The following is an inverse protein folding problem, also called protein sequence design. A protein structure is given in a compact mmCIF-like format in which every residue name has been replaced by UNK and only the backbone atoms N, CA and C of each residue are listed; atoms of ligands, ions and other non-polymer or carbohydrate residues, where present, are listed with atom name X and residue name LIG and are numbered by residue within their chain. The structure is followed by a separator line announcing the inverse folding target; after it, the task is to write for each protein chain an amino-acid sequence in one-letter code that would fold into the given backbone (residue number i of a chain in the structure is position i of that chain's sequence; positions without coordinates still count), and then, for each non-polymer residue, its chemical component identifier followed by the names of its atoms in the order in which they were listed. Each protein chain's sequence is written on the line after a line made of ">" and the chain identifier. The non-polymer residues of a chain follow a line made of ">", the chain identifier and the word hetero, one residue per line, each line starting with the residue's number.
data_IF_225408696949
#
_entry.id   IF_225408696949
#
_cell.length_a   1.000
_cell.length_b   1.000
_cell.length_c   1.000
_cell.angle_alpha   90.00
_cell.angle_beta   90.00
_cell.angle_gamma   90.00
#
_symmetry.space_group_name_H-M   'P 1'
#
loop_
_entity.id
_entity.type
_entity.pdbx_description
1 polymer ?
#
# COMPACT_ATOMS: atom_id res chain seq x y z
N UNK A 1 -9.54 0.05 10.45
CA UNK A 1 -9.56 1.25 11.37
C UNK A 1 -10.48 1.80 11.35
N UNK A 2 -10.67 2.59 10.49
CA UNK A 2 -11.94 3.18 9.93
C UNK A 2 -13.27 3.45 10.38
N UNK A 3 -13.51 2.11 10.12
CA UNK A 3 -14.70 1.15 10.55
C UNK A 3 -14.46 1.07 11.84
N UNK A 4 -13.99 0.63 12.35
CA UNK A 4 -13.75 0.74 13.91
C UNK A 4 -13.96 1.79 14.68
N UNK A 5 -13.54 3.06 14.15
CA UNK A 5 -13.73 3.78 15.35
C UNK A 5 -14.93 4.64 14.50
N UNK A 6 -15.61 4.80 13.14
CA UNK A 6 -16.66 5.19 13.27
C UNK A 6 -17.93 4.73 13.95
N UNK A 7 -17.71 3.39 14.54
CA UNK A 7 -18.97 2.90 15.28
C UNK A 7 -18.75 4.00 17.38
N UNK A 8 -17.45 4.61 17.66
CA UNK A 8 -17.32 5.17 18.29
C UNK A 8 -18.00 6.60 18.47
N UNK A 9 -18.65 6.84 19.34
CA UNK A 9 -18.80 8.57 19.99
C UNK A 9 -17.73 9.38 19.40
N UNK A 10 -18.27 10.43 18.99
CA UNK A 10 -17.20 11.55 18.23
C UNK A 10 -16.45 12.04 19.92
N UNK A 11 -16.59 12.21 20.46
CA UNK A 11 -15.54 12.23 21.34
C UNK A 11 -14.72 11.41 22.11
N UNK A 12 -15.27 9.90 22.01
CA UNK A 12 -13.90 8.62 22.49
C UNK A 12 -13.19 7.96 20.70
N UNK A 13 -13.85 8.58 20.04
CA UNK A 13 -13.31 8.27 18.80
C UNK A 13 -12.18 9.37 18.77
N UNK A 14 -12.28 11.06 18.77
CA UNK A 14 -11.07 11.87 19.12
C UNK A 14 -10.04 11.56 19.82
N UNK A 15 -10.46 11.23 21.28
CA UNK A 15 -9.65 10.71 22.12
C UNK A 15 -8.76 9.35 21.63
N UNK A 16 -9.41 8.55 21.14
CA UNK A 16 -8.24 7.53 20.52
C UNK A 16 -7.47 8.52 19.27
N UNK A 17 -7.64 9.00 18.33
CA UNK A 17 -6.95 9.59 17.42
C UNK A 17 -6.12 10.72 17.86
N UNK A 18 -6.25 11.33 19.03
CA UNK A 18 -5.50 11.92 19.50
C UNK A 18 -3.82 11.41 20.29
N UNK A 19 -4.78 9.89 21.44
CA UNK A 19 -3.66 9.32 21.92
C UNK A 19 -2.69 8.50 20.72
N UNK A 20 -3.03 8.72 19.45
CA UNK A 20 -2.04 7.83 18.78
C UNK A 20 -1.37 8.73 17.76
N UNK A 21 -1.86 10.08 17.45
CA UNK A 21 -1.12 11.20 16.80
C UNK A 21 -0.26 12.14 17.40
N UNK A 22 -1.29 12.67 18.52
CA UNK A 22 -0.53 13.74 19.57
C UNK A 22 0.80 13.39 20.27
N UNK A 23 1.51 14.66 20.22
CA UNK A 23 2.92 14.19 20.94
C UNK A 23 2.49 13.85 22.30
N UNK A 24 0.88 14.13 23.30
CA UNK A 24 0.60 13.72 24.47
C UNK A 24 0.60 12.25 24.69
N UNK A 25 0.48 11.67 23.24
CA UNK A 25 0.09 10.25 23.27
C UNK A 25 1.47 9.02 22.88
N UNK A 26 1.22 8.44 21.64
CA UNK A 26 2.04 7.83 21.37
C UNK A 26 3.19 8.56 19.89
N UNK A 27 2.34 9.49 19.42
CA UNK A 27 3.18 10.53 18.44
C UNK A 27 3.87 9.60 17.07
N UNK A 28 2.83 8.89 16.63
CA UNK A 28 2.57 8.48 15.08
C UNK A 28 3.10 9.05 14.52
N UNK A 29 4.78 9.32 13.75
CA UNK A 29 4.73 9.95 12.47
C UNK A 29 4.75 9.20 11.17
N UNK A 30 4.50 7.69 11.21
CA UNK A 30 4.83 7.51 9.85
C UNK A 30 3.46 6.21 10.19
N UNK A 31 2.71 6.65 8.86
CA UNK A 31 1.54 5.57 8.69
C UNK A 31 1.67 4.71 7.31
N UNK A 32 0.45 3.84 7.56
CA UNK A 32 0.71 2.91 5.94
C UNK A 32 -1.30 3.41 5.99
N UNK A 33 -1.11 2.99 4.48
CA UNK A 33 -2.90 3.20 4.10
C UNK A 33 -2.66 1.76 2.74
N UNK A 34 -3.94 1.39 2.67
CA UNK A 34 -3.69 0.65 1.20
C UNK A 34 -4.30 1.54 -0.19
N UNK A 35 -4.11 0.88 -1.08
CA UNK A 35 -4.64 1.62 -2.77
C UNK A 35 -5.66 0.42 -2.61
N UNK A 36 -6.74 0.49 -3.66
CA UNK A 36 -8.27 -0.65 -3.18
C UNK A 36 -8.31 -0.98 -2.07
N UNK A 37 -9.10 -2.08 -2.20
CA UNK A 37 -9.58 -3.35 -1.18
C UNK A 37 -8.04 -3.93 -0.55
N UNK A 38 -8.27 -4.28 0.46
CA UNK A 38 -6.88 -4.99 0.81
C UNK A 38 -8.15 -6.28 2.33
N UNK A 39 -7.19 -7.38 2.83
CA UNK A 39 -7.56 -8.26 3.94
C UNK A 39 -8.29 -7.58 4.87
N UNK A 40 -8.23 -6.02 5.27
CA UNK A 40 -8.64 -5.31 5.72
C UNK A 40 -9.91 -4.37 5.84
N UNK A 41 -10.32 -4.68 4.21
CA UNK A 41 -11.38 -3.87 3.94
C UNK A 41 -12.88 -4.79 4.34
N UNK A 42 -13.72 -3.78 4.99
CA UNK A 42 -14.90 -4.63 5.87
C UNK A 42 -15.88 -4.37 4.41
N UNK A 43 -15.98 -3.58 3.39
CA UNK A 43 -16.98 -3.59 2.30
C UNK A 43 -16.72 -4.53 1.55
N UNK A 44 -15.69 -5.40 1.21
CA UNK A 44 -15.85 -6.23 0.20
C UNK A 44 -14.49 -5.77 -0.77
N UNK A 45 -14.20 -6.02 -1.58
CA UNK A 45 -13.33 -6.01 -2.85
C UNK A 45 -14.16 -4.93 -3.68
N UNK A 46 -12.89 -3.83 -4.09
CA UNK A 46 -12.94 -2.84 -4.60
C UNK A 46 -11.81 -2.70 -5.35
N UNK A 47 -11.80 -1.87 -6.87
CA UNK A 47 -10.73 -1.23 -7.04
C UNK A 47 -11.63 0.30 -7.86
N UNK A 48 -10.66 0.93 -7.80
CA UNK A 48 -11.10 2.28 -8.37
C UNK A 48 -11.19 2.93 -9.24
N UNK A 49 -11.35 1.52 -10.45
CA UNK A 49 -11.91 1.72 -11.87
C UNK A 49 -11.96 0.37 -12.55
N UNK A 50 -13.45 0.10 -12.10
CA UNK A 50 -14.09 -1.84 -12.96
C UNK A 50 -14.07 -1.91 -14.13
N UNK A 51 -14.47 -1.31 -15.21
CA UNK A 51 -14.55 -1.49 -16.54
C UNK A 51 -13.96 -1.56 -17.18
N UNK A 52 -13.13 -2.87 -17.75
CA UNK A 52 -12.31 -3.27 -18.56
C UNK A 52 -12.11 -2.27 -19.70
N UNK A 53 -12.92 -2.19 -20.44
CA UNK A 53 -12.91 -1.01 -21.37
C UNK A 53 -12.49 0.56 -21.43
N UNK A 54 -12.38 1.22 -19.85
CA UNK A 54 -11.96 1.98 -19.34
C UNK A 54 -9.89 2.14 -19.32
N UNK A 55 -9.50 1.83 -20.10
CA UNK A 55 -8.02 1.69 -20.23
C UNK A 55 -7.61 3.16 -20.16
N UNK A 56 -8.14 4.26 -20.24
CA UNK A 56 -7.65 5.32 -19.97
C UNK A 56 -8.28 5.86 -18.87
N UNK A 57 -8.50 5.48 -17.70
CA UNK A 57 -9.10 5.11 -16.64
C UNK A 57 -9.91 6.56 -16.44
N UNK A 58 -10.70 7.00 -17.15
CA UNK A 58 -11.86 8.44 -16.91
C UNK A 58 -12.66 8.29 -16.07
N UNK A 59 -13.42 6.70 -15.52
CA UNK A 59 -14.02 6.47 -14.58
C UNK A 59 -13.25 6.20 -13.35
N UNK A 60 -12.31 6.81 -12.84
CA UNK A 60 -11.15 6.49 -12.15
C UNK A 60 -11.50 7.39 -10.48
N UNK A 61 -12.70 6.90 -9.65
CA UNK A 61 -12.98 7.17 -8.34
C UNK A 61 -12.36 6.40 -7.34
N UNK A 62 -12.10 7.58 -6.08
CA UNK A 62 -11.65 7.13 -4.75
C UNK A 62 -12.60 7.22 -3.73
N UNK A 63 -13.71 7.70 -4.14
CA UNK A 63 -15.65 7.46 -3.75
C UNK A 63 -15.31 6.33 -2.47
N UNK A 64 -15.15 5.41 -2.67
CA UNK A 64 -15.02 4.29 -2.01
C UNK A 64 -14.18 4.00 -0.19
N UNK A 65 -13.50 5.23 -0.45
CA UNK A 65 -12.43 5.60 0.24
C UNK A 65 -13.48 7.03 1.68
N UNK A 66 -14.11 7.27 0.67
CA UNK A 66 -14.74 8.49 1.20
C UNK A 66 -16.33 8.44 1.71
N UNK A 67 -17.10 7.72 1.09
CA UNK A 67 -18.23 7.60 1.50
C UNK A 67 -18.82 7.09 2.69
N UNK A 68 -17.86 6.69 3.17
CA UNK A 68 -18.66 6.15 4.89
C UNK A 68 -19.28 5.09 4.54
N UNK A 69 -19.93 4.52 5.67
CA UNK A 69 -20.67 2.64 6.03
C UNK A 69 -22.27 3.08 5.72
N UNK A 70 -22.98 1.82 4.86
CA UNK A 70 -24.00 2.09 4.59
C UNK A 70 -24.51 1.71 6.20
N UNK A 71 -25.59 2.75 6.97
CA UNK A 71 -26.53 3.07 7.93
C UNK A 71 -26.97 1.38 8.37
N UNK A 72 -27.80 1.77 6.94
CA UNK A 72 -29.05 -0.06 6.89
C UNK A 72 -27.96 -1.21 7.28
N UNK A 73 -26.74 -1.31 6.48
CA UNK A 73 -25.98 -2.67 6.67
C UNK A 73 -25.15 -2.54 8.05
N UNK A 74 -25.09 -1.24 8.14
CA UNK A 74 -24.18 -1.40 9.92
C UNK A 74 -24.92 -0.46 10.41
N UNK A 75 -26.19 -1.05 11.64
CA UNK A 75 -26.59 0.53 12.27
C UNK A 75 -26.07 0.96 13.74
N UNK A 76 -25.16 0.15 14.19
CA UNK A 76 -24.52 0.82 14.85
C UNK A 76 -23.17 1.65 15.01
N UNK A 77 -23.33 2.22 13.93
CA UNK A 77 -22.49 3.10 13.02
C UNK A 77 -22.81 4.37 13.56
N UNK A 78 -21.99 5.05 14.33
CA UNK A 78 -21.99 6.86 14.53
C UNK A 78 -21.90 7.48 13.74
N UNK A 79 -21.12 7.48 12.75
CA UNK A 79 -20.89 8.28 12.23
C UNK A 79 -20.66 7.27 10.64
N UNK A 80 -21.54 7.85 10.22
CA UNK A 80 -21.78 7.16 8.69
C UNK A 80 -21.00 7.44 7.40
N UNK A 81 -20.28 9.19 7.97
CA UNK A 81 -19.52 9.60 6.60
C UNK A 81 -17.96 9.17 6.97
N UNK A 82 -17.86 8.70 8.53
CA UNK A 82 -16.35 8.71 9.04
C UNK A 82 -15.56 7.15 7.59
N UNK A 83 -14.92 7.30 7.16
CA UNK A 83 -14.18 6.69 6.31
C UNK A 83 -12.55 6.78 6.24
N UNK A 84 -11.91 5.86 5.45
CA UNK A 84 -10.38 5.86 5.32
C UNK A 84 -9.90 7.32 5.18
N UNK A 85 -10.30 7.80 4.07
CA UNK A 85 -9.82 9.45 3.75
C UNK A 85 -10.30 10.45 4.86
N UNK A 86 -11.43 10.81 5.51
CA UNK A 86 -11.60 11.53 6.53
C UNK A 86 -10.80 11.14 8.29
N UNK A 87 -10.30 9.31 8.51
CA UNK A 87 -9.29 8.87 9.50
C UNK A 87 -8.24 10.03 8.92
N UNK A 88 -7.83 9.47 7.91
CA UNK A 88 -6.21 10.13 7.53
C UNK A 88 -6.20 11.66 7.82
N UNK A 89 -7.26 12.20 7.28
CA UNK A 89 -7.54 13.87 7.45
C UNK A 89 -7.93 14.20 8.91
N UNK A 90 -8.06 13.86 10.04
CA UNK A 90 -8.16 14.25 11.05
C UNK A 90 -6.60 13.51 11.61
N UNK A 91 -5.90 12.40 11.42
CA UNK A 91 -4.84 12.64 11.81
C UNK A 91 -3.87 13.27 11.43
N UNK A 92 -3.86 13.80 10.22
CA UNK A 92 -3.21 14.86 9.59
C UNK A 92 -3.39 16.45 10.27
N UNK A 93 -4.88 16.76 11.11
CA UNK A 93 -4.99 17.76 11.40
C UNK A 93 -4.54 17.88 12.72
N UNK A 94 -4.58 16.44 13.24
CA UNK A 94 -3.85 16.80 15.03
C UNK A 94 -2.37 17.12 14.89
N UNK A 95 -1.79 16.87 13.68
CA UNK A 95 -0.16 16.40 13.39
C UNK A 95 -0.01 17.28 12.99
N UNK A 96 -0.90 18.65 12.20
CA UNK A 96 -0.65 20.08 11.99
C UNK A 96 -0.84 21.33 12.93
N UNK A 97 -1.39 20.35 14.08
CA UNK A 97 -1.57 21.50 15.16
C UNK A 97 -0.26 21.94 16.12
N UNK A 98 0.76 20.51 16.23
CA UNK A 98 2.40 20.51 16.54
C UNK A 98 3.39 21.17 15.72
N UNK A 99 3.88 21.27 16.65
CA UNK A 99 5.48 22.31 16.22
C UNK A 99 6.14 21.62 15.29
N UNK A 100 6.63 20.42 15.45
CA UNK A 100 7.57 20.22 14.14
C UNK A 100 7.17 18.55 13.78
N UNK A 101 5.40 18.31 13.88
CA UNK A 101 5.70 17.10 13.44
C UNK A 101 4.95 16.56 12.20
N UNK A 102 5.27 16.25 11.07
CA UNK A 102 4.52 15.49 9.97
C UNK A 102 4.14 14.06 10.34
N UNK A 103 3.18 13.88 9.76
CA UNK A 103 2.65 12.56 9.62
C UNK A 103 3.15 12.15 7.85
N UNK A 104 4.25 11.14 7.78
CA UNK A 104 4.34 10.82 6.41
C UNK A 104 3.07 9.46 6.23
N UNK A 105 2.98 8.98 5.28
CA UNK A 105 1.92 8.34 4.42
C UNK A 105 2.38 7.80 3.66
N UNK A 106 2.63 6.14 3.69
CA UNK A 106 2.74 5.47 2.37
C UNK A 106 1.63 4.29 1.94
N UNK A 107 1.18 3.98 1.07
CA UNK A 107 0.26 4.08 0.20
C UNK A 107 0.67 2.47 -0.38
N UNK A 108 0.23 1.11 -0.21
CA UNK A 108 0.85 0.17 -0.82
C UNK A 108 -0.89 -0.48 -1.70
N UNK A 109 -0.49 -0.57 -2.92
CA UNK A 109 -1.21 -1.70 -3.21
C UNK A 109 -1.57 -3.12 -3.52
N UNK A 110 -2.84 -4.11 -2.81
CA UNK A 110 -2.46 -5.16 -2.75
C UNK A 110 -2.25 -5.98 -3.96
N UNK A 111 -3.67 -4.99 -5.08
CA UNK A 111 -3.70 -5.80 -6.63
C UNK A 111 -3.87 -4.33 -7.03
N UNK A 112 -3.74 -5.14 -8.83
CA UNK A 112 -4.54 -4.30 -10.01
C UNK A 112 -5.46 -4.66 -9.33
N UNK A 113 -6.61 -3.96 -10.45
CA UNK A 113 -8.26 -4.44 -10.55
C UNK A 113 -8.07 -5.85 -11.22
N UNK A 114 -8.99 -7.03 -11.61
CA UNK A 114 -9.04 -7.87 -11.60
C UNK A 114 -8.64 -8.11 -13.38
N UNK A 115 -9.53 -7.22 -14.15
CA UNK A 115 -9.27 -6.76 -15.65
C UNK A 115 -7.87 -6.78 -16.47
N UNK A 116 -6.85 -6.06 -15.28
CA UNK A 116 -5.54 -5.72 -15.81
C UNK A 116 -4.54 -7.09 -15.56
N UNK A 117 -5.13 -7.90 -14.95
CA UNK A 117 -4.57 -9.53 -14.61
C UNK A 117 -4.56 -10.38 -15.49
N UNK A 118 -4.05 -11.34 -15.51
CA UNK A 118 -3.78 -12.64 -16.53
C UNK A 118 -5.40 -13.85 -15.40
N UNK A 119 -5.14 -13.30 -14.19
CA UNK A 119 -6.09 -14.22 -13.68
C UNK A 119 -7.52 -13.54 -13.52
N UNK A 120 -8.08 -12.35 -14.10
CA UNK A 120 -9.29 -11.72 -14.15
C UNK A 120 -9.36 -11.89 -12.57
N UNK A 121 -8.44 -12.45 -11.65
CA UNK A 121 -9.54 -12.21 -9.95
C UNK A 121 -8.44 -11.48 -9.41
N UNK A 122 -9.54 -11.30 -8.00
CA UNK A 122 -8.75 -10.73 -6.94
C UNK A 122 -7.56 -11.19 -6.32
N UNK A 123 -7.97 -12.72 -6.57
CA UNK A 123 -6.74 -13.77 -5.49
C UNK A 123 -6.80 -15.18 -6.34
N UNK A 124 -6.29 -15.82 -6.55
CA UNK A 124 -6.43 -17.69 -6.74
C UNK A 124 -5.90 -18.36 -5.15
N UNK A 125 -7.16 -18.83 -5.05
CA UNK A 125 -7.31 -19.79 -3.98
C UNK A 125 -6.31 -20.96 -3.91
N UNK A 126 -5.96 -20.66 -2.80
CA UNK A 126 -4.39 -22.08 -1.89
C UNK A 126 -5.28 -23.54 -2.61
N UNK A 127 -4.25 -24.13 -3.50
CA UNK A 127 -4.96 -26.11 -3.46
C UNK A 127 -3.77 -26.47 -3.73
N UNK A 128 -3.45 -28.25 -3.39
CA UNK A 128 -3.02 -28.78 -3.96
C UNK A 128 -2.01 -28.40 -5.41
N UNK A 129 -2.72 -28.02 -6.17
CA UNK A 129 -2.30 -27.64 -7.15
C UNK A 129 -1.09 -26.89 -7.89
N UNK A 130 -1.40 -25.71 -7.07
CA UNK A 130 -0.35 -24.19 -6.73
C UNK A 130 0.50 -24.66 -5.01
N UNK A 131 0.39 -25.97 -4.68
CA UNK A 131 0.81 -25.42 -3.41
C UNK A 131 0.63 -25.18 -2.06
N UNK A 132 -0.21 -24.57 -1.96
CA UNK A 132 -1.77 -23.53 -1.28
C UNK A 132 -0.64 -22.49 -1.19
N UNK A 133 -0.30 -22.09 -2.20
CA UNK A 133 0.47 -20.53 -2.67
C UNK A 133 -0.41 -19.83 -3.76
N UNK A 134 -1.26 -19.21 -3.40
CA UNK A 134 -1.88 -18.34 -4.41
C UNK A 134 -1.24 -17.33 -4.31
N UNK A 135 -0.87 -16.51 -5.68
CA UNK A 135 -1.18 -15.20 -6.03
C UNK A 135 -2.36 -14.26 -6.97
N UNK A 136 -2.48 -13.67 -7.02
CA UNK A 136 -4.13 -12.83 -7.93
C UNK A 136 -3.58 -12.93 -9.20
N UNK A 137 -2.38 -14.07 -9.78
CA UNK A 137 -1.83 -13.48 -10.93
C UNK A 137 -0.68 -12.56 -11.38
N UNK A 138 -0.76 -12.29 -12.63
CA UNK A 138 0.60 -10.98 -12.94
C UNK A 138 -0.56 -9.98 -13.80
N UNK A 139 0.07 -9.11 -14.29
CA UNK A 139 -0.21 -7.69 -15.09
C UNK A 139 -0.30 -8.31 -16.24
N UNK A 140 -1.37 -8.15 -16.89
CA UNK A 140 -1.38 -8.49 -18.53
C UNK A 140 -0.16 -7.87 -19.45
N UNK A 141 0.65 -7.63 -20.20
CA UNK A 141 1.81 -6.92 -20.59
C UNK A 141 0.96 -5.70 -21.29
N UNK A 142 0.14 -5.59 -21.66
CA UNK A 142 -0.74 -4.51 -22.37
C UNK A 142 -1.47 -3.06 -21.64
N UNK A 143 -1.48 -3.64 -20.10
CA UNK A 143 -2.24 -3.07 -18.94
C UNK A 143 -0.74 -2.51 -17.91
N UNK A 144 0.33 -2.73 -18.05
CA UNK A 144 1.54 -2.50 -17.25
C UNK A 144 1.49 -0.97 -17.23
N UNK A 145 1.40 -0.27 -18.48
CA UNK A 145 1.60 1.14 -18.26
C UNK A 145 0.18 1.78 -17.82
N UNK A 146 -0.72 0.92 -17.92
CA UNK A 146 -2.48 1.31 -17.14
C UNK A 146 -2.09 1.17 -15.94
N UNK A 147 -1.19 0.23 -15.03
CA UNK A 147 -1.45 -0.10 -13.85
C UNK A 147 -0.23 1.36 -13.16
N UNK A 148 0.58 1.33 -14.34
CA UNK A 148 1.25 2.64 -13.25
C UNK A 148 0.47 3.78 -13.58
N UNK A 149 -0.36 4.09 -14.09
CA UNK A 149 -1.31 5.58 -14.68
C UNK A 149 -2.46 5.41 -13.72
N UNK A 150 -2.32 3.96 -12.85
CA UNK A 150 -3.81 4.12 -12.02
C UNK A 150 -2.90 4.36 -11.04
N UNK A 151 -1.98 4.10 -10.66
CA UNK A 151 -1.32 4.35 -8.88
C UNK A 151 -0.97 6.39 -8.95
N UNK A 152 -1.03 6.43 -9.86
CA UNK A 152 -0.60 8.06 -10.21
C UNK A 152 -1.75 8.68 -9.94
N UNK A 153 -2.86 8.34 -10.97
CA UNK A 153 -4.28 8.54 -10.83
C UNK A 153 -4.47 8.87 -8.91
N UNK A 154 -4.38 7.20 -7.89
CA UNK A 154 -4.94 7.47 -6.79
C UNK A 154 -3.71 8.64 -6.09
N UNK A 155 -3.16 9.00 -6.52
CA UNK A 155 -2.02 9.70 -5.90
C UNK A 155 -2.39 11.50 -6.01
N UNK A 156 -2.38 10.77 -7.04
CA UNK A 156 -3.33 12.67 -7.68
C UNK A 156 -4.96 12.99 -7.12
N UNK A 157 -5.54 11.62 -6.72
CA UNK A 157 -7.14 11.91 -6.04
C UNK A 157 -6.94 11.96 -4.29
N UNK A 158 -5.44 11.59 -3.84
CA UNK A 158 -5.83 11.59 -2.55
C UNK A 158 -4.91 13.37 -2.49
N UNK A 159 -4.03 14.08 -3.48
CA UNK A 159 -3.61 14.82 -3.69
C UNK A 159 -5.14 16.31 -3.50
N UNK A 160 -5.41 15.84 -4.40
CA UNK A 160 -7.10 16.79 -4.71
C UNK A 160 -7.96 16.51 -3.19
N UNK A 161 -8.06 15.65 -2.32
CA UNK A 161 -8.56 15.54 -1.21
C UNK A 161 -7.63 16.31 -0.06
N UNK A 162 -6.61 16.81 -0.13
CA UNK A 162 -5.48 17.15 0.74
C UNK A 162 -4.75 16.24 1.41
N UNK A 163 -4.56 15.05 1.19
CA UNK A 163 -3.94 13.80 1.90
C UNK A 163 -2.64 13.70 1.03
N UNK A 164 -2.00 13.98 0.81
CA UNK A 164 0.01 13.88 0.16
C UNK A 164 0.19 12.80 0.78
N UNK A 165 0.52 12.14 -0.10
CA UNK A 165 1.21 10.99 -0.37
C UNK A 165 2.69 11.25 0.04
N UNK A 166 3.49 10.11 1.26
CA UNK A 166 4.42 10.65 1.26
C UNK A 166 5.81 9.04 0.25
N UNK A 167 5.39 8.03 0.68
CA UNK A 167 6.26 7.34 0.09
C UNK A 167 4.76 5.78 -0.93
N UNK A 168 5.19 5.57 -1.47
CA UNK A 168 4.61 4.42 -2.59
C UNK A 168 4.97 2.79 -2.18
N UNK A 169 4.49 1.72 -2.26
CA UNK A 169 4.72 0.16 -2.49
C UNK A 169 4.10 0.05 -4.12
N UNK A 170 4.79 -0.56 -4.85
CA UNK A 170 3.54 -0.83 -6.29
C UNK A 170 3.00 -1.97 -6.09
N UNK A 171 3.28 -2.70 -5.12
CA UNK A 171 2.47 -3.86 -4.85
C UNK A 171 2.64 -4.65 -3.44
N UNK A 172 1.84 -4.82 -2.28
CA UNK A 172 1.86 -5.36 -0.78
C UNK A 172 2.23 -7.12 -1.76
N UNK A 173 3.25 -7.81 -0.64
CA UNK A 173 3.25 -8.82 -0.93
C UNK A 173 3.38 -9.96 -1.95
N UNK A 174 4.34 -9.41 -2.77
CA UNK A 174 4.52 -10.01 -4.47
C UNK A 174 4.62 -11.37 -4.66
N UNK A 175 4.90 -12.19 -4.01
CA UNK A 175 4.44 -13.28 -3.21
C UNK A 175 3.28 -14.35 -3.16
N UNK A 176 2.68 -13.38 -2.81
CA UNK A 176 1.58 -13.75 -2.66
C UNK A 176 0.90 -13.66 -0.96
N UNK A 177 0.11 -14.92 -0.58
CA UNK A 177 -0.71 -14.72 0.60
C UNK A 177 -1.53 -16.05 0.79
N UNK A 178 -1.44 -17.39 0.11
CA UNK A 178 -1.75 -18.39 0.47
C UNK A 178 -2.94 -18.51 -0.21
N UNK A 179 -3.71 -17.37 -1.12
CA UNK A 179 -4.46 -17.57 -1.53
C UNK A 179 -5.81 -17.02 -0.62
N UNK A 180 -5.59 -15.90 0.31
CA UNK A 180 -6.74 -16.04 1.07
C UNK A 180 -6.80 -14.75 0.96
N UNK A 181 -6.56 -13.60 0.08
CA UNK A 181 -7.16 -11.71 0.33
C UNK A 181 -6.36 -11.27 -1.37
N UNK A 182 -6.67 -10.30 -1.54
CA UNK A 182 -6.10 -9.72 -2.63
C UNK A 182 -4.55 -9.83 -2.69
N UNK A 183 -4.21 -10.09 -4.03
CA UNK A 183 -2.76 -10.42 -4.53
C UNK A 183 -2.36 -9.90 -5.95
N UNK A 184 -1.13 -9.41 -5.96
CA UNK A 184 -0.65 -9.30 -7.45
C UNK A 184 0.66 -10.16 -7.43
N UNK A 185 1.51 -10.80 -8.53
CA UNK A 185 2.55 -11.82 -8.12
C UNK A 185 3.78 -10.52 -9.24
N UNK A 186 4.77 -10.15 -8.66
CA UNK A 186 5.76 -9.75 -9.31
C UNK A 186 6.97 -10.64 -8.74
N UNK A 187 7.85 -10.87 -10.08
CA UNK A 187 9.18 -10.97 -9.26
C UNK A 187 9.59 -9.76 -9.07
N UNK A 188 11.70 -10.13 -9.09
CA UNK A 188 12.24 -8.77 -8.53
C UNK A 188 12.43 -7.75 -9.78
N UNK A 189 12.56 -9.18 -11.38
CA UNK A 189 12.91 -9.02 -12.82
C UNK A 189 11.44 -8.19 -13.11
N UNK A 190 10.24 -8.13 -12.91
CA UNK A 190 9.29 -7.83 -13.45
C UNK A 190 8.93 -6.65 -12.60
N UNK A 191 9.31 -6.17 -11.25
CA UNK A 191 9.23 -4.74 -10.42
C UNK A 191 9.98 -4.28 -11.27
N UNK A 192 11.22 -4.41 -10.92
CA UNK A 192 12.57 -3.66 -11.57
C UNK A 192 12.17 -3.15 -12.90
N UNK A 193 11.96 -3.72 -14.19
CA UNK A 193 11.26 -3.09 -15.29
C UNK A 193 9.94 -2.62 -15.42
N UNK A 194 9.15 -2.76 -14.59
CA UNK A 194 7.55 -1.80 -14.33
C UNK A 194 8.25 -0.82 -13.83
N UNK A 195 9.13 -0.56 -12.74
CA UNK A 195 9.55 0.52 -12.08
C UNK A 195 10.47 1.76 -13.00
N UNK A 196 11.54 0.56 -14.08
CA UNK A 196 11.64 1.61 -14.87
C UNK A 196 11.55 2.06 -16.16
N UNK A 197 10.42 1.23 -16.77
CA UNK A 197 10.32 1.76 -18.04
C UNK A 197 8.41 2.39 -17.99
N UNK A 198 8.35 2.59 -16.83
CA UNK A 198 6.73 2.96 -16.75
C UNK A 198 6.60 3.72 -15.41
N UNK A 199 6.86 3.23 -14.56
CA UNK A 199 6.23 3.52 -12.96
C UNK A 199 7.14 5.43 -12.88
N UNK A 200 8.29 4.72 -12.58
CA UNK A 200 9.52 5.77 -12.02
C UNK A 200 9.15 6.86 -13.29
N UNK A 201 9.58 6.83 -14.44
CA UNK A 201 9.16 7.57 -15.59
C UNK A 201 7.95 8.52 -15.56
N UNK A 202 6.66 7.65 -15.53
CA UNK A 202 5.73 8.77 -15.33
C UNK A 202 5.09 9.45 -14.24
N UNK A 203 6.25 8.56 -12.60
CA UNK A 203 5.95 9.63 -11.56
C UNK A 203 6.27 11.38 -11.87
N UNK A 204 8.17 11.20 -12.87
CA UNK A 204 8.77 11.99 -12.93
C UNK A 204 8.14 13.13 -14.01
N UNK A 205 7.64 12.61 -14.54
CA UNK A 205 6.91 13.48 -15.49
C UNK A 205 5.57 13.96 -15.33
N UNK A 206 4.77 13.69 -14.27
CA UNK A 206 3.68 14.13 -13.31
C UNK A 206 4.26 15.15 -12.18
N UNK A 207 5.69 14.93 -11.95
CA UNK A 207 5.71 15.92 -10.77
C UNK A 207 5.92 15.47 -9.80
N UNK A 208 5.92 13.98 -9.38
CA UNK A 208 5.99 13.33 -8.52
C UNK A 208 7.61 12.89 -8.08
N UNK A 209 8.10 13.73 -8.30
CA UNK A 209 9.36 13.97 -8.00
C UNK A 209 9.92 13.59 -6.72
N UNK A 210 9.39 13.84 -5.63
CA UNK A 210 9.74 13.49 -4.01
C UNK A 210 8.30 12.58 -3.48
N UNK A 211 8.10 11.57 -4.89
CA UNK A 211 7.61 10.45 -3.77
C UNK A 211 8.49 9.34 -3.37
N UNK A 212 8.40 8.93 -2.40
CA UNK A 212 9.19 7.54 -1.76
C UNK A 212 8.78 6.43 -2.47
N UNK A 213 9.40 6.13 -3.76
CA UNK A 213 8.98 4.74 -4.12
C UNK A 213 9.62 3.59 -3.48
N UNK A 214 9.03 2.81 -2.88
CA UNK A 214 9.49 1.49 -2.34
C UNK A 214 9.50 0.00 -3.01
N UNK A 215 10.64 -0.39 -3.01
CA UNK A 215 10.37 -1.89 -3.77
C UNK A 215 9.71 -2.93 -2.61
N UNK A 216 10.05 -4.01 -2.63
CA UNK A 216 9.26 -5.47 -2.31
C UNK A 216 8.35 -5.25 -1.31
N UNK A 217 7.70 -4.65 -0.51
CA UNK A 217 7.25 -4.84 0.52
C UNK A 217 6.45 -5.93 0.76
N UNK A 218 7.84 -7.20 1.25
CA UNK A 218 7.45 -8.48 1.75
C UNK A 218 8.33 -8.92 3.14
N UNK A 219 8.43 -10.43 3.50
CA UNK A 219 8.85 -10.67 4.49
C UNK A 219 10.79 -10.30 4.49
N UNK A 220 11.34 -10.28 5.37
CA UNK A 220 12.50 -9.78 5.49
C UNK A 220 13.48 -11.23 5.09
N UNK A 221 13.35 -12.32 4.89
CA UNK A 221 14.03 -13.44 4.06
C UNK A 221 14.43 -13.03 3.16
N UNK A 222 13.81 -12.64 2.16
CA UNK A 222 13.88 -12.39 0.46
C UNK A 222 14.06 -10.89 -0.15
N UNK A 223 14.22 -10.11 1.39
CA UNK A 223 15.17 -8.81 0.65
C UNK A 223 16.53 -8.19 0.11
N UNK A 224 17.27 -9.27 0.65
CA UNK A 224 18.79 -9.58 -0.20
C UNK A 224 18.73 -9.54 -2.00
N UNK A 225 17.54 -10.63 -2.42
CA UNK A 225 17.63 -11.24 -3.50
C UNK A 225 16.98 -10.14 -3.89
N UNK A 226 15.80 -9.02 -3.48
CA UNK A 226 15.04 -8.42 -4.38
C UNK A 226 15.98 -7.30 -4.52
N UNK A 227 16.88 -7.24 -3.77
CA UNK A 227 17.99 -5.25 -3.25
C UNK A 227 18.90 -5.73 -4.41
N UNK A 228 19.80 -6.90 -4.51
CA UNK A 228 20.66 -7.30 -5.77
C UNK A 228 20.16 -7.35 -6.58
N UNK A 229 18.43 -7.79 -7.32
CA UNK A 229 18.31 -7.63 -8.28
C UNK A 229 17.96 -5.85 -8.90
N UNK A 230 17.37 -5.29 -8.07
CA UNK A 230 17.15 -4.00 -8.11
C UNK A 230 17.79 -2.80 -8.25
N UNK A 231 18.49 -2.95 -7.31
CA UNK A 231 18.94 -1.83 -6.93
C UNK A 231 20.63 -1.79 -7.43
N UNK A 232 20.86 -3.38 -8.41
CA UNK A 232 21.89 -3.27 -9.39
C UNK A 232 21.62 -2.70 -10.60
N UNK A 233 20.89 -2.37 -11.18
CA UNK A 233 19.97 -1.58 -12.09
C UNK A 233 20.26 -0.30 -12.17
N UNK A 234 21.32 0.44 -12.71
CA UNK A 234 21.70 1.84 -12.60
C UNK A 234 20.54 2.84 -13.52
N UNK A 235 19.67 2.11 -14.41
CA UNK A 235 18.26 2.70 -14.96
C UNK A 235 17.52 3.16 -13.49
N UNK A 236 17.40 1.67 -12.80
CA UNK A 236 15.73 2.25 -11.87
C UNK A 236 16.56 2.62 -10.66
N UNK A 237 17.63 3.02 -10.10
CA UNK A 237 18.15 3.38 -8.96
C UNK A 237 17.66 5.11 -8.64
N UNK A 238 17.40 5.89 -9.94
CA UNK A 238 17.26 7.04 -9.78
C UNK A 238 15.39 7.33 -9.58
N UNK A 239 14.76 6.38 -9.44
CA UNK A 239 13.49 6.39 -9.18
C UNK A 239 13.22 6.08 -7.91
N UNK A 240 13.88 5.06 -6.92
CA UNK A 240 14.19 4.50 -5.72
C UNK A 240 14.59 5.28 -4.62
N UNK A 241 13.67 4.85 -3.61
CA UNK A 241 14.10 5.81 -2.39
C UNK A 241 14.61 4.22 -1.16
N UNK A 242 13.74 3.06 -1.57
CA UNK A 242 14.31 1.72 0.05
C UNK A 242 13.34 1.16 -0.46
N UNK A 243 13.68 -0.02 0.23
CA UNK A 243 13.04 -1.20 0.13
C UNK A 243 11.82 -1.16 1.98
N UNK A 244 11.15 -1.76 1.23
CA UNK A 244 9.96 -2.21 2.18
C UNK A 244 10.16 -3.35 2.90
N UNK A 245 9.14 -3.85 4.00
CA UNK A 245 9.93 -5.47 4.58
C UNK A 245 8.71 -5.13 5.92
N UNK A 246 8.23 -7.01 5.97
CA UNK A 246 7.04 -7.43 6.62
C UNK A 246 7.97 -8.42 7.37
N UNK A 247 7.26 -8.90 8.81
CA UNK A 247 8.07 -9.58 9.38
C UNK A 247 7.33 -11.13 9.73
N UNK A 248 6.80 -11.64 8.89
CA UNK A 248 5.61 -12.75 9.19
C UNK A 248 6.27 -13.69 8.63
N UNK A 249 7.31 -14.32 8.28
CA UNK A 249 8.01 -15.35 8.10
C UNK A 249 8.71 -15.88 9.39
N UNK A 250 8.73 -15.35 10.52
CA UNK A 250 9.75 -15.13 11.90
C UNK A 250 9.02 -13.77 13.02
N UNK A 251 8.27 -14.02 14.03
CA UNK A 251 8.37 -12.85 14.60
C UNK A 251 9.01 -12.79 15.68
N UNK A 252 10.31 -13.78 15.72
CA UNK A 252 11.04 -14.32 16.87
C UNK A 252 12.81 -13.50 16.17
N UNK A 253 12.69 -13.96 15.04
CA UNK A 253 13.82 -13.47 14.35
C UNK A 253 14.35 -12.31 13.20
N UNK A 254 15.01 -11.77 13.62
CA UNK A 254 15.55 -10.55 13.55
C UNK A 254 15.75 -10.73 11.85
N UNK A 255 16.53 -11.29 11.40
CA UNK A 255 17.43 -11.40 10.48
C UNK A 255 18.48 -10.08 9.84
N UNK A 256 19.16 -10.10 11.25
CA UNK A 256 20.38 -8.81 11.26
C UNK A 256 21.40 -9.02 9.86
N UNK A 257 21.64 -10.20 10.17
CA UNK A 257 22.86 -10.44 9.09
C UNK A 257 22.25 -10.30 7.07
N UNK A 258 20.57 -10.22 7.25
CA UNK A 258 20.05 -9.97 5.88
C UNK A 258 20.50 -8.49 5.48
N UNK A 259 19.75 -7.69 6.94
CA UNK A 259 20.09 -6.51 6.74
C UNK A 259 21.60 -5.61 6.69
N UNK A 260 22.74 -6.39 7.34
CA UNK A 260 24.26 -5.39 7.71
C UNK A 260 24.67 -6.00 5.81
N UNK A 261 24.21 -7.26 5.04
CA UNK A 261 24.38 -7.20 4.09
C UNK A 261 24.21 -6.48 2.93
N UNK A 262 22.28 -6.49 3.08
CA UNK A 262 22.18 -5.48 2.34
C UNK A 262 22.52 -3.81 2.55
N UNK A 263 22.56 -3.62 3.51
CA UNK A 263 22.78 -2.40 4.23
C UNK A 263 24.43 -2.19 3.87
N UNK A 264 25.52 -2.88 3.85
CA UNK A 264 26.57 -2.93 3.30
C UNK A 264 26.90 -2.70 1.93
N UNK A 265 25.85 -3.45 0.81
CA UNK A 265 25.95 -3.34 -0.35
C UNK A 265 25.60 -1.79 -1.01
N UNK A 266 24.11 -1.43 -0.39
CA UNK A 266 23.68 -0.40 -0.64
C UNK A 266 23.42 0.56 0.29
N UNK A 267 24.26 1.17 0.95
CA UNK A 267 24.46 2.18 2.04
C UNK A 267 23.43 3.64 2.09
N UNK A 268 23.19 3.61 0.69
CA UNK A 268 22.31 5.03 0.84
C UNK A 268 20.88 4.35 0.65
N UNK A 269 20.39 3.19 0.88
CA UNK A 269 19.42 2.40 0.26
C UNK A 269 18.19 2.50 2.14
N UNK A 270 17.76 3.02 1.53
CA UNK A 270 16.46 3.15 3.73
C UNK A 270 15.38 2.09 3.01
N UNK A 271 15.76 1.22 4.59
CA UNK A 271 14.68 -0.24 4.86
C UNK A 271 13.91 0.51 5.56
N UNK A 272 12.63 0.43 5.32
CA UNK A 272 11.39 0.41 6.22
C UNK A 272 10.74 -0.76 6.56
N UNK A 273 10.19 -1.00 7.70
CA UNK A 273 9.06 -2.20 8.06
C UNK A 273 7.87 -0.91 7.66
N UNK A 274 7.10 -1.84 6.73
CA UNK A 274 5.92 -1.11 6.61
C UNK A 274 4.38 -2.11 6.90
N UNK A 275 4.99 -3.32 7.31
CA UNK A 275 3.92 -4.17 8.24
C UNK A 275 3.82 -5.54 9.06
N UNK A 276 3.32 -5.07 10.41
CA UNK A 276 3.93 -6.30 11.69
C UNK A 276 2.87 -6.65 12.19
N UNK A 277 1.90 -6.89 12.07
CA UNK A 277 0.25 -7.22 13.30
C UNK A 277 0.71 -8.40 13.86
N UNK A 278 0.74 -8.58 15.37
CA UNK A 278 0.46 -10.06 15.73
C UNK A 278 -0.58 -10.90 15.50
N UNK A 279 -0.11 -11.62 14.55
CA UNK A 279 -1.11 -12.62 14.19
C UNK A 279 -1.49 -14.12 15.60
N UNK A 280 -2.75 -14.25 15.41
CA UNK A 280 -3.14 -15.45 16.31
C UNK A 280 -2.01 -16.76 15.88
N UNK A 281 -1.22 -17.08 16.49
CA UNK A 281 -0.34 -18.41 16.27
C UNK A 281 -1.09 -19.34 17.21
#
# INVERSE_FOLDING_TARGET
>A
SAYVLAHLPEEQRREVMERIFSEEGADFTLARTHIGSCDFTVEGKYAYVNDPADTELKTFSIENDLQGFDPVKYPDISHETYDLLPMIKEALLIKSNQQDHSLRIIASAWTAPPWMKDSEEWYIPGSPDNNWQGTGGSLKPEFIPVYADYLIKYLTACRLEGVNIWGITPVNEPHGNNGQWESMNFSPESQNDFIKNYLGPQLQARGYNDIKLLIYDQNRDGLEHWTDVIFSDPETVPFLYGAAVHWYESTYQVYEDVFERVHYKFPDLAIIHTEGCIDDL
#
